data_IF_386804372724
#
_entry.id   IF_386804372724
#
_cell.length_a   1.000
_cell.length_b   1.000
_cell.length_c   1.000
_cell.angle_alpha   90.00
_cell.angle_beta   90.00
_cell.angle_gamma   90.00
#
_symmetry.space_group_name_H-M   'P 1'
#
loop_
_entity.id
_entity.type
_entity.pdbx_description
1 polymer ?
#
# COMPACT_ATOMS: atom_id res chain seq x y z
N UNK A 1 -8.76 -6.22 -66.20
CA UNK A 1 -8.39 -4.58 -65.53
C UNK A 1 -9.29 -4.77 -64.35
N UNK A 2 -8.56 -5.11 -63.66
CA UNK A 2 -8.26 -5.46 -61.87
C UNK A 2 -7.50 -5.05 -61.00
N UNK A 3 -6.73 -3.57 -61.29
CA UNK A 3 -5.78 -3.53 -60.51
C UNK A 3 -5.36 -1.78 -60.17
N UNK A 4 -6.94 -0.70 -60.32
CA UNK A 4 -7.16 0.69 -59.99
C UNK A 4 -7.70 0.78 -58.96
N UNK A 5 -8.71 -0.62 -58.69
CA UNK A 5 -9.67 -0.35 -57.60
C UNK A 5 -8.95 -0.42 -56.37
N UNK A 6 -8.14 -1.49 -56.15
CA UNK A 6 -7.40 -1.89 -55.14
C UNK A 6 -6.59 -1.21 -54.52
N UNK A 7 -5.64 -0.16 -55.31
CA UNK A 7 -4.65 1.24 -55.30
C UNK A 7 -5.67 2.13 -54.35
N UNK A 8 -7.05 2.28 -54.93
CA UNK A 8 -7.61 3.72 -54.05
C UNK A 8 -8.26 2.91 -52.79
N UNK A 9 -8.56 1.58 -52.54
CA UNK A 9 -9.03 1.02 -51.24
C UNK A 9 -7.78 1.09 -50.28
N UNK A 10 -6.44 0.92 -50.44
CA UNK A 10 -5.27 0.82 -49.66
C UNK A 10 -4.82 2.10 -49.41
N UNK A 11 -4.93 3.24 -50.48
CA UNK A 11 -4.68 4.52 -49.59
C UNK A 11 -6.00 5.23 -48.92
N UNK A 12 -7.24 5.06 -48.52
CA UNK A 12 -7.83 5.25 -47.44
C UNK A 12 -7.59 4.73 -46.23
N UNK A 13 -7.14 3.16 -46.23
CA UNK A 13 -7.12 2.50 -45.26
C UNK A 13 -5.52 2.94 -44.78
N UNK A 14 -4.02 3.46 -45.53
CA UNK A 14 -3.51 4.06 -45.20
C UNK A 14 -3.53 5.24 -44.67
N UNK A 15 -4.14 6.27 -44.76
CA UNK A 15 -4.43 7.38 -44.65
C UNK A 15 -4.88 7.26 -42.77
N UNK A 16 -5.92 6.23 -42.99
CA UNK A 16 -6.95 6.14 -41.64
C UNK A 16 -5.27 6.01 -40.12
N UNK A 17 -4.86 4.94 -40.37
CA UNK A 17 -3.41 4.38 -40.16
C UNK A 17 -2.50 5.38 -39.61
N UNK A 18 -2.18 6.31 -40.09
CA UNK A 18 -1.45 7.29 -40.35
C UNK A 18 -1.80 8.32 -39.25
N UNK A 19 -3.13 8.77 -39.29
CA UNK A 19 -3.92 9.56 -38.56
C UNK A 19 -3.85 9.12 -37.13
N UNK A 20 -4.07 7.97 -36.86
CA UNK A 20 -4.26 6.77 -35.40
C UNK A 20 -2.59 7.04 -34.80
N UNK A 21 -2.03 6.74 -35.45
CA UNK A 21 -0.66 6.84 -35.38
C UNK A 21 -0.30 8.35 -35.03
N UNK A 22 -0.91 9.37 -35.55
CA UNK A 22 -0.41 10.55 -35.07
C UNK A 22 -0.31 10.63 -33.66
N UNK A 23 -2.14 10.64 -33.40
CA UNK A 23 -3.28 10.69 -32.21
C UNK A 23 -2.30 9.52 -31.12
N UNK A 24 -2.01 9.12 -31.40
CA UNK A 24 -1.11 8.03 -30.33
C UNK A 24 0.19 8.58 -29.76
N UNK A 25 0.96 8.96 -31.16
CA UNK A 25 2.02 10.02 -30.41
C UNK A 25 2.11 11.48 -29.57
N UNK A 26 0.88 12.04 -30.17
CA UNK A 26 0.47 13.17 -29.63
C UNK A 26 0.15 13.06 -27.90
N UNK A 27 -1.34 11.91 -27.79
CA UNK A 27 -1.65 11.62 -26.48
C UNK A 27 -0.16 10.99 -25.63
N UNK A 28 0.84 10.38 -26.22
CA UNK A 28 1.63 9.94 -25.84
C UNK A 28 2.99 10.97 -24.97
N UNK A 29 2.90 12.11 -25.87
CA UNK A 29 3.66 13.59 -25.43
C UNK A 29 3.15 13.97 -24.67
N UNK A 30 1.88 14.47 -24.56
CA UNK A 30 0.66 15.11 -23.48
C UNK A 30 1.16 14.37 -22.53
N UNK A 31 0.73 13.14 -21.63
CA UNK A 31 0.87 11.83 -20.96
C UNK A 31 2.31 12.11 -20.29
N UNK A 32 3.67 12.17 -21.14
CA UNK A 32 4.87 12.37 -20.21
C UNK A 32 4.98 13.60 -20.21
N UNK A 33 4.40 14.59 -20.39
CA UNK A 33 4.64 16.25 -19.97
C UNK A 33 4.13 16.23 -18.87
N UNK A 34 2.29 15.60 -18.69
CA UNK A 34 1.78 16.17 -17.74
C UNK A 34 2.41 15.19 -16.09
N UNK A 35 2.83 13.79 -16.79
CA UNK A 35 3.73 13.31 -15.43
C UNK A 35 5.36 14.31 -15.03
N UNK A 36 6.06 14.52 -16.20
CA UNK A 36 7.13 15.57 -15.59
C UNK A 36 6.51 17.21 -14.86
N UNK A 37 5.03 17.87 -15.43
CA UNK A 37 5.03 18.71 -14.50
C UNK A 37 4.38 18.45 -13.28
N UNK A 38 3.71 17.12 -13.07
CA UNK A 38 3.16 16.44 -11.56
C UNK A 38 4.81 16.40 -10.95
N UNK A 39 6.11 15.98 -11.47
CA UNK A 39 6.99 15.99 -10.97
C UNK A 39 7.88 17.24 -10.28
N UNK A 40 7.51 18.26 -11.60
CA UNK A 40 7.76 19.39 -11.16
C UNK A 40 7.36 20.31 -9.84
N UNK A 41 6.27 20.34 -10.00
CA UNK A 41 5.02 20.67 -8.49
C UNK A 41 5.74 20.09 -7.36
N UNK A 42 6.60 19.13 -7.37
CA UNK A 42 6.56 18.71 -6.32
C UNK A 42 8.26 19.82 -5.58
N UNK A 43 7.80 20.79 -5.10
CA UNK A 43 9.06 21.10 -4.26
C UNK A 43 9.73 20.22 -3.83
N UNK A 44 11.06 20.62 -4.24
CA UNK A 44 12.67 19.48 -3.53
C UNK A 44 12.20 20.14 -1.91
N UNK A 45 11.89 19.23 -1.33
CA UNK A 45 11.97 19.48 0.38
C UNK A 45 13.84 19.35 0.71
N UNK A 46 13.74 20.21 1.47
CA UNK A 46 14.89 20.63 2.25
C UNK A 46 15.97 19.05 2.14
N UNK A 47 17.16 18.68 2.31
CA UNK A 47 17.53 17.64 2.24
C UNK A 47 17.84 17.52 4.40
N UNK A 48 16.36 17.12 4.76
CA UNK A 48 16.71 17.32 6.19
C UNK A 48 16.91 16.05 6.40
N UNK A 49 18.10 15.51 7.51
CA UNK A 49 18.41 14.48 8.24
C UNK A 49 17.86 13.32 8.15
N UNK A 50 18.37 12.07 7.84
CA UNK A 50 18.47 11.01 8.07
C UNK A 50 16.75 10.90 8.60
N UNK A 51 15.91 10.50 8.06
CA UNK A 51 14.34 10.38 8.26
C UNK A 51 14.40 8.85 8.85
N UNK A 52 14.38 8.39 9.86
CA UNK A 52 13.99 6.93 10.61
C UNK A 52 12.87 6.57 9.68
N UNK A 53 13.05 5.35 9.25
CA UNK A 53 11.71 4.60 8.37
C UNK A 53 12.45 4.85 6.70
N UNK A 54 13.20 5.13 6.72
CA UNK A 54 14.12 3.87 5.13
C UNK A 54 13.03 2.81 4.25
N UNK A 55 13.18 2.22 5.70
CA UNK A 55 13.03 0.70 5.74
C UNK A 55 11.34 0.42 6.48
N UNK A 56 10.60 1.60 7.01
CA UNK A 56 9.56 1.29 7.33
C UNK A 56 8.43 0.48 6.31
N UNK A 57 8.47 0.49 4.88
CA UNK A 57 7.53 0.02 4.05
C UNK A 57 7.96 -1.33 4.07
N UNK A 58 9.48 -1.55 4.05
CA UNK A 58 9.82 -2.95 4.45
C UNK A 58 9.43 -3.66 5.37
N UNK A 59 9.25 -2.77 6.23
CA UNK A 59 9.12 -3.62 8.29
C UNK A 59 7.75 -3.67 8.12
N UNK A 60 6.64 -3.00 7.51
CA UNK A 60 5.51 -2.93 7.71
C UNK A 60 5.06 -4.20 7.16
N UNK A 61 5.76 -4.29 5.49
CA UNK A 61 5.44 -5.90 4.80
C UNK A 61 5.72 -7.03 5.52
N UNK A 62 6.82 -7.25 6.11
CA UNK A 62 7.65 -8.03 6.56
C UNK A 62 6.72 -8.40 8.11
N UNK A 63 6.49 -7.29 9.08
CA UNK A 63 5.30 -7.50 10.02
C UNK A 63 3.66 -8.00 9.77
N UNK A 64 3.54 -7.56 8.25
CA UNK A 64 2.50 -8.32 7.69
C UNK A 64 2.30 -10.05 7.53
N UNK A 65 3.50 -9.86 6.47
CA UNK A 65 3.92 -11.62 6.38
C UNK A 65 4.20 -12.56 7.22
N UNK A 66 4.67 -11.97 8.46
CA UNK A 66 4.72 -12.99 9.56
C UNK A 66 3.49 -13.26 10.08
N UNK A 67 2.75 -12.02 10.50
CA UNK A 67 1.57 -12.15 11.29
C UNK A 67 0.62 -13.32 10.72
N UNK A 68 0.78 -13.16 8.78
CA UNK A 68 -0.19 -13.79 8.06
C UNK A 68 0.63 -15.89 8.16
N UNK A 69 1.96 -15.77 8.44
CA UNK A 69 2.16 -17.24 8.97
C UNK A 69 2.10 -17.69 10.16
N UNK A 70 2.10 -16.86 11.04
CA UNK A 70 1.57 -17.22 12.60
C UNK A 70 -0.12 -17.50 12.51
N UNK A 71 -0.60 -16.84 11.16
CA UNK A 71 -2.04 -17.52 11.60
C UNK A 71 -2.07 -18.63 10.90
N UNK A 72 -1.37 -18.79 10.01
CA UNK A 72 -1.97 -20.59 9.01
C UNK A 72 -0.59 -21.67 9.89
N UNK A 73 0.48 -21.50 11.08
CA UNK A 73 0.44 -22.30 11.95
C UNK A 73 -0.12 -22.65 12.98
N UNK A 74 0.01 -23.98 13.46
CA UNK A 74 -0.61 -24.91 14.15
C UNK A 74 0.40 -24.00 15.79
N UNK A 75 -0.82 -23.34 16.41
CA UNK A 75 -0.22 -22.85 18.04
C UNK A 75 -0.51 -24.04 19.03
N UNK A 76 0.42 -25.00 18.92
CA UNK A 76 -0.32 -25.93 19.74
C UNK A 76 0.05 -25.73 21.50
N UNK A 77 0.25 -24.62 21.91
CA UNK A 77 0.08 -23.50 23.21
C UNK A 77 -0.62 -22.54 23.29
N UNK A 78 -2.16 -22.13 23.01
CA UNK A 78 -2.31 -21.50 23.50
C UNK A 78 -2.44 -20.42 24.87
N UNK A 79 -1.11 -19.58 24.86
CA UNK A 79 -1.06 -19.27 26.53
C UNK A 79 -1.17 -17.92 25.89
N UNK A 80 -2.27 -17.17 27.12
CA UNK A 80 -2.29 -15.52 27.40
C UNK A 80 -0.93 -14.47 26.73
N UNK A 81 0.26 -15.55 26.92
CA UNK A 81 1.76 -14.15 26.03
C UNK A 81 1.60 -14.45 24.86
N UNK A 82 0.59 -15.65 23.77
CA UNK A 82 0.68 -15.73 22.89
C UNK A 82 -0.32 -14.87 22.00
N UNK A 83 -1.28 -14.46 22.92
CA UNK A 83 -2.46 -13.07 22.60
C UNK A 83 -1.41 -11.96 23.01
N UNK A 84 -0.64 -11.70 23.72
CA UNK A 84 0.44 -10.54 24.04
C UNK A 84 1.58 -10.31 22.90
N UNK A 85 2.00 -11.30 22.50
CA UNK A 85 2.94 -11.10 21.43
C UNK A 85 2.31 -10.74 20.21
N UNK A 86 1.14 -11.46 19.95
CA UNK A 86 0.02 -11.57 18.40
C UNK A 86 -0.14 -9.71 18.42
N UNK A 87 -0.63 -8.79 19.77
CA UNK A 87 -0.75 -7.64 19.72
C UNK A 87 0.43 -7.04 19.68
N UNK A 88 1.48 -6.69 20.44
CA UNK A 88 2.50 -6.49 20.10
C UNK A 88 3.07 -6.05 18.46
N UNK A 89 2.37 -7.35 17.45
CA UNK A 89 2.76 -7.22 16.33
C UNK A 89 2.23 -6.25 15.35
N UNK A 90 0.99 -6.22 15.57
CA UNK A 90 -0.07 -5.14 15.16
C UNK A 90 0.03 -3.45 15.44
N UNK A 91 0.67 -3.30 16.94
CA UNK A 91 1.47 -1.93 17.15
C UNK A 91 2.39 -2.37 16.36
N UNK A 92 3.54 -2.76 16.05
CA UNK A 92 4.83 -2.38 15.19
C UNK A 92 3.67 -2.59 14.23
N UNK A 93 3.01 -3.08 13.16
CA UNK A 93 2.69 -2.98 12.29
C UNK A 93 2.16 -1.63 11.51
N UNK A 94 1.02 -1.14 12.74
CA UNK A 94 0.38 -0.04 12.35
C UNK A 94 1.38 1.44 12.84
N UNK A 95 2.42 0.98 13.50
CA UNK A 95 3.55 2.06 13.81
C UNK A 95 4.18 2.36 11.82
N UNK A 96 4.47 0.84 11.85
CA UNK A 96 5.75 1.49 10.54
C UNK A 96 5.05 1.41 9.35
N UNK A 97 3.88 1.10 9.08
CA UNK A 97 2.47 1.71 8.23
C UNK A 97 1.82 2.95 8.02
N UNK A 98 1.70 3.68 9.04
CA UNK A 98 1.54 4.78 9.36
C UNK A 98 2.30 5.78 9.20
N UNK A 99 4.23 5.13 9.44
CA UNK A 99 5.38 5.86 8.72
C UNK A 99 5.23 5.97 7.21
N UNK A 100 5.04 4.87 6.49
CA UNK A 100 5.19 4.32 5.21
C UNK A 100 4.05 5.64 4.13
N UNK A 101 2.77 5.48 4.87
CA UNK A 101 1.59 6.43 4.77
C UNK A 101 1.92 7.94 4.45
N UNK A 102 1.98 8.22 5.59
CA UNK A 102 2.48 9.70 6.05
C UNK A 102 3.76 9.91 4.83
N UNK A 103 4.66 8.95 4.88
CA UNK A 103 6.25 9.75 3.43
C UNK A 103 5.42 9.65 2.09
N UNK A 104 4.14 9.28 1.66
CA UNK A 104 3.24 9.36 0.81
C UNK A 104 2.27 10.37 0.77
N UNK A 105 2.58 11.46 2.01
CA UNK A 105 1.64 12.48 1.81
C UNK A 105 0.35 12.27 1.94
N UNK A 106 -0.14 11.09 2.53
CA UNK A 106 -1.62 10.38 2.69
C UNK A 106 -2.49 11.54 3.66
N UNK A 107 -3.57 12.57 3.44
CA UNK A 107 -4.14 13.32 4.09
C UNK A 107 -4.50 12.59 5.32
N UNK A 108 -5.05 11.08 5.03
CA UNK A 108 -5.84 10.43 6.24
C UNK A 108 -5.18 9.10 6.17
N UNK A 109 -3.66 9.27 6.74
CA UNK A 109 -2.63 8.22 6.75
C UNK A 109 -3.18 7.33 8.01
N UNK A 110 -3.29 7.56 9.15
CA UNK A 110 -3.70 6.97 10.22
C UNK A 110 -5.21 6.23 9.81
N UNK A 111 -6.26 6.65 9.22
CA UNK A 111 -7.51 5.97 9.06
C UNK A 111 -7.32 4.89 8.05
N UNK A 112 -5.85 5.10 7.00
CA UNK A 112 -6.15 4.26 6.01
C UNK A 112 -5.04 3.04 6.47
N UNK A 113 -4.32 3.48 7.73
CA UNK A 113 -3.38 2.38 8.50
C UNK A 113 -4.70 1.49 9.23
N UNK A 114 -5.70 2.07 10.31
CA UNK A 114 -6.54 1.43 10.96
C UNK A 114 -7.56 0.10 10.12
N UNK A 115 -7.86 1.68 8.91
CA UNK A 115 -8.70 0.17 8.03
C UNK A 115 -7.99 -0.94 7.64
N UNK A 116 -7.09 -1.06 7.16
CA UNK A 116 -6.22 -1.77 6.58
C UNK A 116 -5.47 -2.69 7.31
N UNK A 117 -5.64 -2.35 8.47
CA UNK A 117 -4.98 -2.94 10.00
C UNK A 117 -6.13 -3.98 10.41
N UNK A 118 -7.46 -3.34 10.16
CA UNK A 118 -8.38 -4.30 10.39
C UNK A 118 -8.82 -5.23 9.82
N UNK A 119 -8.68 -4.85 8.49
CA UNK A 119 -8.85 -5.76 7.18
C UNK A 119 -8.13 -6.90 7.24
N UNK A 120 -6.73 -6.55 7.43
CA UNK A 120 -5.84 -7.76 7.93
C UNK A 120 -5.78 -8.69 9.09
N UNK A 121 -6.63 -8.02 10.54
CA UNK A 121 -6.72 -8.92 11.56
C UNK A 121 -8.01 -9.67 10.95
N UNK A 122 -9.15 -9.00 10.37
CA UNK A 122 -10.25 -9.91 10.14
C UNK A 122 -9.55 -11.02 9.25
N UNK A 123 -8.55 -10.76 7.97
CA UNK A 123 -8.43 -11.77 7.14
C UNK A 123 -7.25 -12.85 8.14
N UNK A 124 -7.21 -12.43 9.23
CA UNK A 124 -6.31 -13.60 9.76
C UNK A 124 -7.39 -14.49 10.95
N UNK A 125 -8.59 -13.78 11.32
CA UNK A 125 -9.32 -14.61 11.68
C UNK A 125 -10.24 -15.44 11.07
N UNK A 126 -10.46 -15.12 9.68
CA UNK A 126 -10.94 -16.05 8.88
C UNK A 126 -10.09 -17.09 8.63
N UNK A 127 -9.27 -17.17 8.18
CA UNK A 127 -8.29 -18.05 8.05
C UNK A 127 -8.05 -18.99 9.29
N UNK A 128 -8.26 -18.21 10.65
CA UNK A 128 -8.45 -19.23 11.64
C UNK A 128 -9.81 -20.13 11.96
N UNK A 129 -10.85 -19.63 11.00
CA UNK A 129 -11.89 -20.11 11.34
C UNK A 129 -12.11 -21.38 10.14
N UNK A 130 -11.30 -21.01 9.10
CA UNK A 130 -10.97 -22.47 8.26
C UNK A 130 -10.37 -23.19 8.52
N UNK A 131 -9.44 -22.99 9.49
CA UNK A 131 -8.32 -24.23 9.99
C UNK A 131 -9.45 -24.80 11.57
N UNK A 132 -10.39 -24.51 11.62
CA UNK A 132 -11.41 -25.26 12.64
C UNK A 132 -10.56 -24.77 13.80
N UNK A 133 -9.75 -23.67 13.92
CA UNK A 133 -9.01 -23.11 15.23
C UNK A 133 -10.21 -22.48 15.68
N UNK A 134 -9.84 -22.62 17.22
CA UNK A 134 -10.87 -21.76 18.25
C UNK A 134 -10.81 -20.35 17.66
N UNK A 135 -11.65 -19.38 17.50
CA UNK A 135 -11.27 -17.60 17.64
C UNK A 135 -11.23 -16.99 19.02
N UNK A 136 -10.10 -16.29 18.90
CA UNK A 136 -9.52 -15.65 20.09
C UNK A 136 -10.46 -14.57 20.44
N UNK A 137 -11.12 -14.19 21.57
CA UNK A 137 -11.95 -12.95 21.14
C UNK A 137 -10.84 -11.92 21.82
N UNK A 138 -10.33 -12.11 22.99
CA UNK A 138 -9.36 -11.54 23.28
C UNK A 138 -8.22 -10.72 22.93
N UNK A 139 -7.58 -11.54 21.63
CA UNK A 139 -7.01 -10.95 20.53
C UNK A 139 -7.37 -10.20 19.55
N UNK A 140 -9.14 -10.14 19.36
CA UNK A 140 -9.37 -8.96 18.60
C UNK A 140 -9.61 -8.06 19.44
N UNK A 141 -10.12 -8.07 20.76
CA UNK A 141 -10.36 -6.90 21.37
C UNK A 141 -9.17 -5.77 21.51
N UNK A 142 -7.76 -6.59 22.04
CA UNK A 142 -6.66 -6.14 21.91
C UNK A 142 -5.93 -5.57 20.81
N UNK A 143 -5.69 -6.19 20.08
CA UNK A 143 -5.56 -5.73 18.08
C UNK A 143 -6.02 -4.40 17.50
N UNK A 144 -7.44 -4.14 17.86
CA UNK A 144 -8.09 -2.82 17.74
C UNK A 144 -6.89 -1.43 18.24
N UNK A 145 -7.61 -1.07 19.47
CA UNK A 145 -6.76 -0.63 20.85
C UNK A 145 -4.92 -0.25 20.19
N UNK A 146 -4.11 -1.63 20.13
CA UNK A 146 -2.77 -1.67 20.02
C UNK A 146 -2.38 -1.03 18.14
N UNK A 147 -3.27 -1.64 17.63
CA UNK A 147 -3.25 -0.52 16.03
C UNK A 147 -3.06 0.98 15.96
N UNK A 148 -4.25 1.48 17.01
CA UNK A 148 -4.59 2.61 17.19
C UNK A 148 -3.28 3.13 17.49
N UNK A 149 -2.99 2.93 18.60
CA UNK A 149 -1.44 3.50 19.53
C UNK A 149 -0.40 3.36 18.62
N UNK A 150 0.10 2.56 18.21
CA UNK A 150 1.01 2.37 16.90
C UNK A 150 1.01 3.30 15.78
N UNK A 151 -0.08 3.69 15.31
CA UNK A 151 -0.35 4.65 14.77
C UNK A 151 -0.42 5.81 14.57
N UNK A 152 -0.70 5.85 16.29
CA UNK A 152 -0.55 7.48 16.82
C UNK A 152 0.88 7.83 17.27
N UNK A 153 1.53 7.05 17.72
CA UNK A 153 3.25 7.38 18.14
C UNK A 153 3.72 7.18 16.64
N UNK A 154 3.47 6.79 15.73
CA UNK A 154 3.69 7.01 14.30
C UNK A 154 3.67 8.51 13.68
N UNK A 155 2.64 9.26 14.02
CA UNK A 155 2.42 10.62 13.84
C UNK A 155 3.17 11.15 14.63
N UNK A 156 3.45 11.08 15.85
CA UNK A 156 3.92 11.69 16.82
C UNK A 156 5.33 11.85 16.43
N UNK A 157 6.26 10.89 16.40
CA UNK A 157 7.43 10.86 16.19
C UNK A 157 7.69 11.78 14.50
N UNK A 158 7.05 11.61 13.52
CA UNK A 158 7.36 12.39 12.44
C UNK A 158 6.91 13.22 12.56
N UNK A 159 5.90 14.15 13.35
CA UNK A 159 5.78 15.70 13.74
C UNK A 159 7.31 15.47 14.39
N UNK A 160 7.47 15.00 15.30
CA UNK A 160 8.87 15.36 16.18
C UNK A 160 9.89 15.35 15.62
N UNK A 161 10.53 14.50 14.32
CA UNK A 161 11.32 14.71 13.49
C UNK A 161 11.32 15.86 12.35
N UNK A 162 10.51 16.62 12.64
CA UNK A 162 10.19 18.23 11.35
C UNK A 162 10.61 19.35 11.90
N UNK A 163 10.51 19.16 12.95
CA UNK A 163 11.01 20.42 14.11
C UNK A 163 13.03 20.56 13.70
#
# INVERSE_FOLDING_TARGET
>A
MMNRQLRRASGKTDKKKEREQQKRKEARTVARQASRQARSNRVPGPPTARSPGRYAGWLALASAVIMSLQAVAPQLERTTLTSIVDALFFVIFGYFFSLFLLRRLVPRAILVTVGIGTLLGAGIELAKYLQVATADPIRVLIAVPALIIGAWIAKALYLQAQK
#
